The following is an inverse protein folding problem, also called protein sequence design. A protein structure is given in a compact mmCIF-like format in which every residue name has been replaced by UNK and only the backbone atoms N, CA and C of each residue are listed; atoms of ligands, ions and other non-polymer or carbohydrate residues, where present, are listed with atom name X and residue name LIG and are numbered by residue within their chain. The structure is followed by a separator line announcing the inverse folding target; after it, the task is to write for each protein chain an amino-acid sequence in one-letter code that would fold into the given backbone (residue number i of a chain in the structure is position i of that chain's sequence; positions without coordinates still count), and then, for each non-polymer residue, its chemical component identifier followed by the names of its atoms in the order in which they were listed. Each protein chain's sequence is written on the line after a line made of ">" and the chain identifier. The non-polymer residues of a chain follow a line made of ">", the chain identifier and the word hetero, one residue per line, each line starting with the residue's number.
data_IF_290583683275
#
_entry.id   IF_290583683275
#
_cell.length_a   1.000
_cell.length_b   1.000
_cell.length_c   1.000
_cell.angle_alpha   90.00
_cell.angle_beta   90.00
_cell.angle_gamma   90.00
#
_symmetry.space_group_name_H-M   'P 1'
#
loop_
_entity.id
_entity.type
_entity.pdbx_description
1 polymer ?
#
# COMPACT_ATOMS: atom_id res chain seq x y z
N UNK A 1 20.59 34.77 -7.28
CA UNK A 1 19.47 34.11 -7.20
C UNK A 1 19.36 32.59 -7.39
N UNK A 2 18.25 32.52 -5.91
CA UNK A 2 18.39 30.56 -5.72
C UNK A 2 17.34 30.23 -7.14
N UNK A 3 18.16 29.51 -7.66
CA UNK A 3 17.54 28.32 -8.68
C UNK A 3 16.49 27.32 -8.07
N UNK A 4 15.60 27.68 -7.93
CA UNK A 4 14.01 26.48 -7.49
C UNK A 4 14.45 25.24 -8.38
N UNK A 5 14.89 24.31 -7.64
CA UNK A 5 14.78 23.10 -7.54
C UNK A 5 13.38 22.45 -8.40
N UNK A 6 13.21 22.44 -9.35
CA UNK A 6 12.14 21.62 -10.22
C UNK A 6 11.34 20.51 -8.91
N UNK A 7 10.31 20.45 -8.20
CA UNK A 7 9.95 19.67 -7.75
C UNK A 7 9.68 18.31 -8.37
N UNK A 8 10.42 17.41 -7.82
CA UNK A 8 10.49 16.36 -8.39
C UNK A 8 8.85 15.48 -7.89
N UNK A 9 8.06 15.35 -9.42
CA UNK A 9 6.91 14.70 -9.30
C UNK A 9 7.23 13.35 -8.64
N UNK A 10 6.29 13.04 -7.32
CA UNK A 10 6.23 11.63 -6.89
C UNK A 10 6.59 10.32 -8.43
N UNK A 11 7.30 9.72 -8.30
CA UNK A 11 6.85 8.59 -9.69
C UNK A 11 6.15 7.91 -9.60
N UNK A 12 5.41 7.66 -8.57
CA UNK A 12 4.15 7.13 -7.94
C UNK A 12 2.90 7.74 -7.31
N UNK A 13 1.57 7.98 -7.72
CA UNK A 13 1.02 8.71 -7.31
C UNK A 13 -0.17 8.36 -5.88
N UNK A 14 0.08 6.73 -5.75
CA UNK A 14 -0.37 6.51 -4.60
C UNK A 14 0.45 5.03 -3.73
N UNK A 15 0.39 4.96 -2.48
CA UNK A 15 0.62 3.88 -1.77
C UNK A 15 -0.47 2.88 -1.23
N UNK A 16 -0.64 1.52 -1.37
CA UNK A 16 -1.91 0.84 -1.13
C UNK A 16 -1.05 -0.24 0.14
N UNK A 17 -1.76 -0.06 1.33
CA UNK A 17 -1.14 -0.86 2.66
C UNK A 17 -2.01 -1.82 2.76
N UNK A 18 -1.83 -3.34 2.01
CA UNK A 18 -2.72 -4.21 2.96
C UNK A 18 -2.55 -5.35 3.73
N UNK A 19 -3.05 -5.27 4.92
CA UNK A 19 -2.80 -6.11 5.89
C UNK A 19 -3.83 -6.71 6.59
N UNK A 20 -4.02 -7.60 7.98
CA UNK A 20 -4.42 -8.79 8.34
C UNK A 20 -4.70 -8.79 9.65
N UNK A 21 -4.26 -10.59 9.88
CA UNK A 21 -4.27 -10.70 11.33
C UNK A 21 -2.40 -10.02 11.60
N UNK A 22 -2.82 -9.34 12.86
CA UNK A 22 -1.26 -8.73 13.10
C UNK A 22 -0.79 -7.84 12.48
N UNK A 23 -1.75 -6.91 11.51
CA UNK A 23 -1.66 -5.79 10.76
C UNK A 23 -1.39 -4.97 11.58
N UNK A 24 -1.98 -4.46 12.81
CA UNK A 24 -1.86 -3.32 13.67
C UNK A 24 -0.80 -2.84 13.80
N UNK A 25 0.23 -3.60 14.63
CA UNK A 25 1.39 -3.52 14.68
C UNK A 25 3.04 -3.15 13.50
N UNK A 26 2.41 -3.84 12.08
CA UNK A 26 3.18 -3.63 10.70
C UNK A 26 2.93 -2.25 10.44
N UNK A 27 1.62 -2.38 9.99
CA UNK A 27 0.99 -1.02 9.87
C UNK A 27 1.78 0.09 10.25
N UNK A 28 1.66 0.50 11.88
CA UNK A 28 2.26 1.18 12.62
C UNK A 28 3.65 1.43 12.40
N UNK A 29 4.37 -0.01 12.61
CA UNK A 29 5.98 0.00 12.52
C UNK A 29 6.67 0.61 11.24
N UNK A 30 5.63 0.24 9.95
CA UNK A 30 6.10 1.02 8.55
C UNK A 30 5.65 2.21 8.96
N UNK A 31 4.61 2.74 8.72
CA UNK A 31 4.10 4.32 9.00
C UNK A 31 4.71 4.91 9.62
N UNK A 32 5.01 4.17 10.88
CA UNK A 32 6.46 5.71 11.81
C UNK A 32 7.23 5.75 11.52
N UNK A 33 8.22 4.87 10.58
CA UNK A 33 8.97 5.23 10.03
C UNK A 33 8.89 6.51 8.70
N UNK A 34 8.20 7.24 8.14
CA UNK A 34 7.91 7.73 7.34
C UNK A 34 8.06 9.29 7.85
N UNK A 35 8.50 10.28 7.06
CA UNK A 35 8.82 11.55 7.32
C UNK A 35 7.70 12.07 7.12
N UNK A 36 7.33 13.15 8.22
CA UNK A 36 6.21 14.00 7.71
C UNK A 36 5.53 14.70 6.92
N UNK A 37 6.83 14.81 6.02
CA UNK A 37 6.55 15.80 4.57
C UNK A 37 6.91 14.89 3.42
N UNK A 38 6.31 13.43 3.76
CA UNK A 38 6.33 12.54 2.97
C UNK A 38 4.96 12.38 1.85
N UNK A 39 5.51 12.61 0.49
CA UNK A 39 4.50 13.05 -0.66
C UNK A 39 3.49 12.42 -1.47
N UNK A 40 3.73 11.57 -1.07
CA UNK A 40 2.39 10.07 -1.81
C UNK A 40 1.29 10.17 -0.66
N UNK A 41 0.34 10.60 -1.46
CA UNK A 41 -1.06 9.78 -0.66
C UNK A 41 -0.66 8.01 -0.56
N UNK A 42 -1.31 7.82 0.91
CA UNK A 42 -1.33 6.40 1.64
C UNK A 42 -2.31 6.18 1.88
N UNK A 43 -3.23 4.90 1.53
CA UNK A 43 -4.28 4.21 1.81
C UNK A 43 -4.08 3.17 2.14
N UNK A 44 -4.63 2.51 3.30
CA UNK A 44 -4.74 1.81 4.33
C UNK A 44 -6.10 1.02 3.96
N UNK A 45 -5.63 -0.69 3.81
CA UNK A 45 -7.27 -1.60 4.21
C UNK A 45 -6.17 -2.43 5.18
N UNK A 46 -6.72 -2.65 6.27
CA UNK A 46 -6.62 -3.79 7.27
C UNK A 46 -8.26 -4.66 7.45
N UNK A 47 -7.52 -5.91 7.59
CA UNK A 47 -9.13 -6.34 7.20
C UNK A 47 -9.68 -6.68 8.93
N UNK A 48 -10.20 -6.37 9.49
CA UNK A 48 -10.86 -6.46 10.52
C UNK A 48 -12.57 -6.30 10.84
N UNK A 49 -12.85 -6.47 11.84
CA UNK A 49 -14.33 -6.13 12.06
C UNK A 49 -14.73 -5.07 12.50
N UNK A 50 -16.13 -4.42 12.55
CA UNK A 50 -16.56 -3.64 12.95
C UNK A 50 -17.09 -4.25 14.41
N UNK A 51 -15.91 -3.56 15.81
CA UNK A 51 -16.20 -3.41 16.98
C UNK A 51 -17.44 -2.73 17.77
N UNK A 52 -18.12 -2.58 18.71
CA UNK A 52 -19.16 -1.95 19.33
C UNK A 52 -18.17 -0.69 19.67
N UNK A 53 -17.11 -0.59 19.79
CA UNK A 53 -15.83 0.60 20.32
C UNK A 53 -15.41 1.50 18.99
N UNK A 54 -14.77 2.54 19.45
CA UNK A 54 -14.17 3.58 18.55
C UNK A 54 -13.25 2.75 17.21
N UNK A 55 -13.18 2.71 16.30
CA UNK A 55 -12.01 2.30 15.67
C UNK A 55 -11.17 2.99 15.89
N UNK A 56 -9.73 2.02 16.64
CA UNK A 56 -8.75 2.50 17.25
C UNK A 56 -7.35 2.99 15.98
N UNK A 57 -7.62 2.09 14.59
CA UNK A 57 -6.80 2.07 13.57
C UNK A 57 -6.05 3.47 13.49
N UNK A 58 -6.95 4.63 13.66
CA UNK A 58 -6.86 5.42 13.03
C UNK A 58 -6.26 6.72 14.30
N UNK A 59 -6.56 6.57 15.58
CA UNK A 59 -6.68 7.02 16.21
C UNK A 59 -4.89 6.37 17.07
N UNK A 60 -4.38 5.42 17.08
CA UNK A 60 -3.09 4.68 17.07
C UNK A 60 -2.02 5.20 16.09
N UNK A 61 -2.71 5.41 14.75
CA UNK A 61 -1.89 6.08 13.72
C UNK A 61 -1.42 7.53 13.90
N UNK A 62 -2.55 8.05 14.24
CA UNK A 62 -2.17 9.38 14.37
C UNK A 62 -1.11 9.74 15.31
N UNK A 63 -1.22 8.67 16.48
CA UNK A 63 -0.08 9.42 17.41
C UNK A 63 1.06 8.75 17.57
N UNK A 64 1.56 7.77 16.19
CA UNK A 64 2.49 7.01 15.63
C UNK A 64 2.90 7.49 14.77
N UNK A 65 2.40 8.51 13.94
CA UNK A 65 3.24 8.80 12.47
C UNK A 65 2.91 10.61 12.42
N UNK A 66 4.11 11.31 11.91
CA UNK A 66 3.74 12.95 12.01
C UNK A 66 2.75 12.71 10.58
N UNK A 67 2.01 12.01 10.24
CA UNK A 67 1.40 12.39 8.59
C UNK A 67 -0.04 12.72 9.00
N UNK A 68 -1.20 13.16 8.56
CA UNK A 68 -2.61 13.73 8.66
C UNK A 68 -2.56 12.22 8.33
N UNK A 69 -3.86 11.58 9.82
CA UNK A 69 -4.31 10.61 9.20
C UNK A 69 -6.01 10.87 9.39
N UNK A 70 -6.54 10.42 8.34
CA UNK A 70 -7.76 10.41 7.72
C UNK A 70 -8.71 8.69 8.04
N UNK A 71 -10.34 9.09 7.97
CA UNK A 71 -10.79 7.77 7.61
C UNK A 71 -11.57 8.51 6.28
N UNK A 72 -11.31 7.21 5.12
CA UNK A 72 -11.96 7.25 4.18
C UNK A 72 -13.83 7.45 3.94
N UNK A 73 -13.89 8.57 3.11
CA UNK A 73 -15.36 9.21 3.31
C UNK A 73 -15.63 9.22 1.52
N UNK A 74 -16.53 8.29 0.85
CA UNK A 74 -17.17 8.31 -0.31
C UNK A 74 -17.40 9.66 -0.81
N UNK A 75 -17.15 9.76 -1.83
CA UNK A 75 -16.78 11.07 -2.74
C UNK A 75 -15.87 12.02 -2.85
N UNK A 76 -15.19 11.67 -1.66
CA UNK A 76 -14.14 12.35 -1.22
C UNK A 76 -12.57 12.25 -2.28
N UNK A 77 -11.69 13.16 -2.63
CA UNK A 77 -10.46 12.91 -3.40
C UNK A 77 -9.52 12.04 -2.67
N UNK A 78 -9.18 10.86 -3.48
CA UNK A 78 -7.97 9.48 -2.82
C UNK A 78 -6.50 10.40 -2.97
N UNK A 79 -6.39 11.27 -3.54
CA UNK A 79 -5.01 12.08 -3.72
C UNK A 79 -4.71 12.90 -2.43
N UNK A 80 -5.46 13.19 -1.72
CA UNK A 80 -4.73 13.68 -0.53
C UNK A 80 -3.71 13.19 0.28
N UNK A 81 -2.88 14.38 0.44
CA UNK A 81 -1.49 13.95 1.30
C UNK A 81 -1.76 13.08 2.61
N UNK A 82 -0.74 12.26 2.99
CA UNK A 82 -1.13 11.60 4.10
C UNK A 82 -1.93 10.30 4.42
N UNK A 83 -2.27 9.70 5.50
CA UNK A 83 -2.85 8.31 5.60
C UNK A 83 -4.29 8.39 5.13
N UNK A 84 -5.07 7.72 4.59
CA UNK A 84 -6.49 7.59 4.39
C UNK A 84 -7.05 5.51 4.74
N UNK A 85 -7.65 5.66 5.87
CA UNK A 85 -7.74 4.57 6.08
C UNK A 85 -9.26 4.27 5.87
N UNK A 86 -8.99 3.03 5.48
CA UNK A 86 -10.58 2.08 4.68
C UNK A 86 -11.39 1.86 6.13
N UNK A 87 -12.70 2.20 6.35
CA UNK A 87 -13.30 1.79 7.73
C UNK A 87 -13.91 0.08 8.00
N UNK A 88 -13.62 -0.19 8.78
CA UNK A 88 -13.89 -1.56 8.78
C UNK A 88 -14.89 -2.04 7.89
N UNK A 89 -14.66 -3.51 7.88
CA UNK A 89 -15.64 -4.28 6.86
C UNK A 89 -16.54 -3.23 5.67
N UNK A 90 -15.49 -3.12 4.91
CA UNK A 90 -15.82 -1.90 3.90
C UNK A 90 -14.93 -2.17 2.92
N UNK A 91 -15.34 -2.10 1.67
CA UNK A 91 -14.55 -1.93 0.54
C UNK A 91 -14.66 -1.06 -0.04
N UNK A 92 -13.36 -0.83 -0.39
CA UNK A 92 -13.11 0.19 -1.71
C UNK A 92 -12.31 0.14 -2.21
N UNK A 93 -12.90 1.55 -3.46
CA UNK A 93 -12.30 1.40 -4.45
C UNK A 93 -12.03 3.18 -4.97
N UNK A 94 -11.39 3.43 -6.18
CA UNK A 94 -10.95 4.59 -6.40
C UNK A 94 -11.48 4.87 -7.80
N UNK A 95 -12.65 5.85 -8.31
CA UNK A 95 -13.13 5.64 -9.46
C UNK A 95 -12.97 6.43 -10.81
N UNK A 96 -13.04 6.64 -11.85
CA UNK A 96 -12.21 7.54 -12.99
C UNK A 96 -11.80 9.03 -12.67
N UNK A 97 -12.59 9.30 -11.87
CA UNK A 97 -12.27 10.97 -11.50
C UNK A 97 -11.25 10.91 -9.56
N UNK A 98 -10.86 9.64 -9.36
CA UNK A 98 -9.30 9.81 -8.25
C UNK A 98 -10.07 9.72 -7.22
N UNK A 99 -11.75 9.75 -6.73
CA UNK A 99 -12.78 9.73 -5.39
C UNK A 99 -12.76 7.94 -5.09
N UNK A 100 -13.20 8.30 -3.73
CA UNK A 100 -13.40 7.41 -2.92
C UNK A 100 -14.73 6.33 -3.34
N UNK A 101 -14.52 4.87 -3.81
CA UNK A 101 -16.21 4.46 -3.82
C UNK A 101 -15.99 4.04 -2.62
N UNK A 102 -16.80 3.58 -1.86
CA UNK A 102 -17.06 2.57 -0.38
C UNK A 102 -18.56 2.05 -1.00
N UNK A 103 -18.44 0.60 -0.51
CA UNK A 103 -19.22 -0.10 -0.41
C UNK A 103 -18.99 -1.23 1.08
N UNK A 104 -20.08 -2.09 1.21
CA UNK A 104 -20.14 -2.86 2.64
C UNK A 104 -19.49 -3.82 2.06
N UNK A 105 -18.36 -4.54 3.21
CA UNK A 105 -17.63 -5.95 2.95
C UNK A 105 -18.16 -6.80 3.46
N UNK A 106 -18.52 -8.10 2.35
CA UNK A 106 -18.87 -8.92 2.95
C UNK A 106 -17.82 -9.98 2.85
N UNK A 107 -18.08 -10.95 3.90
CA UNK A 107 -17.25 -12.13 4.36
C UNK A 107 -16.15 -12.97 3.00
N UNK A 108 -16.84 -12.62 1.62
CA UNK A 108 -16.10 -12.93 0.65
C UNK A 108 -15.39 -11.78 -0.36
N UNK A 109 -15.60 -11.06 0.17
CA UNK A 109 -14.77 -9.45 -0.26
C UNK A 109 -13.57 -9.36 -0.28
N UNK A 110 -12.37 -9.13 -1.36
CA UNK A 110 -10.97 -8.80 -1.07
C UNK A 110 -10.78 -7.34 -1.37
N UNK A 111 -11.02 -6.65 -0.18
CA UNK A 111 -10.51 -5.30 -0.13
C UNK A 111 -9.35 -4.81 -0.61
N UNK A 112 -8.29 -5.44 -0.34
CA UNK A 112 -7.45 -5.38 -0.96
C UNK A 112 -6.87 -5.26 -2.03
N UNK A 113 -6.90 -6.41 -2.95
CA UNK A 113 -7.15 -6.54 -4.20
C UNK A 113 -8.30 -5.36 -4.75
N UNK A 114 -9.45 -5.45 -4.40
CA UNK A 114 -10.17 -4.39 -5.20
C UNK A 114 -9.83 -2.71 -5.44
N UNK A 115 -8.99 -2.23 -3.72
CA UNK A 115 -8.34 -0.93 -3.73
C UNK A 115 -7.15 -0.98 -4.79
N UNK A 116 -6.28 -2.13 -4.99
CA UNK A 116 -5.23 -2.03 -5.26
C UNK A 116 -5.50 -1.99 -7.01
N UNK A 117 -6.12 -2.88 -7.26
CA UNK A 117 -6.52 -2.96 -8.71
C UNK A 117 -7.00 -1.15 -9.57
N UNK A 118 -8.45 -0.86 -8.26
CA UNK A 118 -8.58 0.41 -8.75
C UNK A 118 -7.31 1.47 -8.67
N UNK A 119 -6.96 1.28 -8.12
CA UNK A 119 -5.81 2.19 -7.49
C UNK A 119 -4.68 2.27 -9.03
N UNK A 120 -4.55 1.36 -9.19
CA UNK A 120 -3.20 0.73 -10.09
C UNK A 120 -3.84 1.41 -11.45
N UNK A 121 -4.86 1.65 -12.12
CA UNK A 121 -5.97 1.80 -12.96
C UNK A 121 -5.96 3.41 -13.03
N UNK A 122 -6.10 4.09 -11.64
CA UNK A 122 -5.81 5.73 -11.85
C UNK A 122 -4.31 6.25 -12.09
N UNK A 123 -3.62 5.42 -11.29
CA UNK A 123 -2.46 6.24 -10.97
C UNK A 123 -1.06 5.00 -10.61
N UNK A 124 0.32 5.33 -11.33
CA UNK A 124 1.04 4.49 -10.63
C UNK A 124 1.35 4.25 -9.06
N UNK A 125 1.27 3.05 -8.77
CA UNK A 125 1.14 2.63 -7.61
C UNK A 125 1.98 1.93 -7.14
N UNK A 126 2.19 1.55 -5.60
CA UNK A 126 2.73 1.41 -4.53
C UNK A 126 2.04 0.15 -3.87
N UNK A 127 2.06 -0.96 -4.11
CA UNK A 127 1.76 -1.96 -3.35
C UNK A 127 2.72 -2.51 -2.16
N UNK A 128 1.80 -2.07 -1.08
CA UNK A 128 2.70 -2.62 0.30
C UNK A 128 1.57 -4.04 0.89
N UNK A 129 2.36 -5.55 1.02
CA UNK A 129 1.33 -6.58 1.77
C UNK A 129 2.40 -6.73 2.91
N UNK A 130 1.58 -6.67 3.95
CA UNK A 130 1.76 -6.82 5.44
C UNK A 130 1.37 -8.35 5.80
N UNK A 131 1.88 -9.10 7.01
CA UNK A 131 1.17 -9.85 7.75
C UNK A 131 -0.27 -10.42 7.54
N UNK A 132 -0.56 -11.23 7.30
CA UNK A 132 -2.67 -11.69 7.18
C UNK A 132 -2.55 -13.48 6.99
N UNK A 133 -3.49 -13.86 7.12
CA UNK A 133 -4.15 -15.16 7.02
C UNK A 133 -5.26 -15.12 5.74
N UNK A 134 -4.93 -14.19 4.66
CA UNK A 134 -6.09 -14.30 3.58
C UNK A 134 -5.04 -14.46 2.44
N UNK A 135 -5.59 -14.92 1.06
CA UNK A 135 -5.35 -14.56 -0.02
C UNK A 135 -5.74 -13.17 -0.53
N UNK A 136 -5.95 -11.79 -0.41
CA UNK A 136 -6.52 -10.47 -0.45
C UNK A 136 -5.13 -10.21 -0.50
N UNK A 137 -4.70 -9.44 -1.93
CA UNK A 137 -3.57 -8.86 -2.34
C UNK A 137 -2.84 -8.97 -3.31
N UNK A 138 -3.15 -10.48 -3.40
CA UNK A 138 -2.92 -11.42 -4.95
C UNK A 138 -3.08 -10.74 -5.94
N UNK A 139 -4.15 -11.00 -6.22
CA UNK A 139 -4.65 -10.27 -7.94
C UNK A 139 -4.54 -8.60 -7.93
N UNK A 140 -4.33 -8.17 -6.69
CA UNK A 140 -4.19 -6.66 -6.79
C UNK A 140 -2.64 -6.56 -6.94
N UNK A 141 -1.91 -7.33 -6.69
CA UNK A 141 0.14 -6.93 -6.84
C UNK A 141 -0.07 -6.97 -8.38
N UNK A 142 -0.92 -8.39 -9.00
CA UNK A 142 -0.97 -8.56 -10.50
C UNK A 142 -0.96 -7.19 -11.37
N UNK A 143 -2.86 -6.74 -10.88
CA UNK A 143 -3.13 -5.34 -12.09
C UNK A 143 -1.78 -4.05 -11.84
N UNK A 144 -0.98 -4.38 -9.92
CA UNK A 144 0.11 -2.89 -9.73
C UNK A 144 1.00 -3.34 -10.74
N UNK A 145 1.52 -4.35 -10.67
CA UNK A 145 2.73 -4.47 -11.54
C UNK A 145 2.37 -4.57 -13.09
N UNK A 146 1.57 -4.74 -13.71
CA UNK A 146 0.93 -4.58 -14.74
C UNK A 146 0.66 -3.03 -15.23
N UNK A 147 0.59 -1.83 -14.69
CA UNK A 147 0.80 -0.94 -14.95
C UNK A 147 2.17 -0.21 -14.31
N UNK A 148 2.98 -1.14 -14.46
CA UNK A 148 4.53 -0.55 -13.96
C UNK A 148 4.71 0.05 -12.62
N UNK A 149 3.37 -0.15 -11.81
CA UNK A 149 3.60 -0.25 -10.51
C UNK A 149 4.81 -0.96 -9.64
N UNK A 150 5.00 -0.91 -8.03
CA UNK A 150 5.51 -1.57 -7.56
C UNK A 150 5.11 -2.48 -6.66
N UNK A 151 5.63 -3.59 -6.15
CA UNK A 151 4.95 -4.25 -4.82
C UNK A 151 5.98 -4.81 -3.99
N UNK A 152 5.75 -4.09 -2.38
CA UNK A 152 6.43 -4.41 -1.47
C UNK A 152 6.02 -5.67 -0.63
N UNK A 153 6.54 -6.69 -0.03
CA UNK A 153 5.77 -7.53 0.47
C UNK A 153 6.72 -8.10 2.22
N UNK A 154 6.33 -7.89 3.23
CA UNK A 154 6.46 -8.29 4.34
C UNK A 154 7.41 -9.27 3.98
N UNK A 155 8.17 -9.68 4.99
CA UNK A 155 9.11 -10.98 4.81
C UNK A 155 8.20 -11.82 5.71
N UNK A 156 7.98 -13.18 5.34
CA UNK A 156 7.23 -14.02 6.11
C UNK A 156 7.36 -14.37 7.00
N UNK A 157 8.99 -14.74 7.33
CA UNK A 157 9.96 -14.81 8.47
C UNK A 157 9.10 -13.74 9.68
N UNK A 158 9.49 -12.48 9.85
CA UNK A 158 8.81 -11.89 10.00
C UNK A 158 7.50 -11.42 10.15
N UNK A 159 6.60 -11.79 9.80
CA UNK A 159 4.98 -11.92 9.73
C UNK A 159 4.51 -12.73 11.06
N UNK A 160 3.53 -11.54 11.78
CA UNK A 160 2.81 -12.91 12.28
C UNK A 160 1.50 -13.92 11.92
N UNK A 161 1.35 -13.51 10.43
CA UNK A 161 0.27 -14.58 9.83
C UNK A 161 1.34 -14.41 8.67
N UNK A 162 1.81 -15.22 7.97
CA UNK A 162 2.63 -15.56 6.47
C UNK A 162 1.83 -15.51 5.49
N UNK A 163 0.44 -16.04 5.71
CA UNK A 163 -0.11 -17.23 3.99
C UNK A 163 -0.33 -15.17 3.26
N UNK A 164 -0.74 -14.32 3.61
CA UNK A 164 -0.76 -13.43 2.88
C UNK A 164 0.44 -12.72 2.29
N UNK A 165 1.60 -12.37 2.97
CA UNK A 165 2.73 -12.06 2.02
C UNK A 165 3.44 -13.48 1.57
N UNK A 166 2.76 -14.65 1.84
CA UNK A 166 3.45 -15.89 0.78
C UNK A 166 2.32 -15.60 -0.42
N UNK A 167 1.20 -15.24 -0.45
CA UNK A 167 0.24 -15.42 -1.72
C UNK A 167 1.11 -14.38 -2.54
N UNK A 168 1.09 -12.90 -1.74
CA UNK A 168 1.58 -12.19 -2.64
C UNK A 168 3.16 -12.71 -3.50
N UNK A 169 3.73 -13.41 -2.87
CA UNK A 169 5.34 -13.80 -3.34
C UNK A 169 4.96 -14.51 -4.71
N UNK A 170 4.31 -15.62 -4.83
CA UNK A 170 3.86 -16.86 -5.19
C UNK A 170 3.32 -16.01 -6.30
N UNK A 171 2.62 -14.54 -6.59
CA UNK A 171 2.45 -14.15 -7.87
C UNK A 171 3.37 -13.98 -8.60
N UNK A 172 4.97 -13.95 -8.33
CA UNK A 172 6.08 -13.16 -9.16
C UNK A 172 6.18 -11.63 -9.41
N UNK A 173 5.18 -11.23 -8.78
CA UNK A 173 5.22 -9.51 -8.83
C UNK A 173 5.74 -9.08 -7.77
N UNK A 174 5.96 -9.47 -6.43
CA UNK A 174 7.07 -8.69 -5.89
C UNK A 174 8.68 -8.29 -6.15
N UNK A 175 8.65 -7.28 -6.00
CA UNK A 175 9.36 -6.34 -6.22
C UNK A 175 10.66 -6.59 -4.49
N UNK A 176 10.42 -6.59 -3.78
CA UNK A 176 11.22 -6.78 -2.74
C UNK A 176 10.27 -7.21 -1.70
N UNK A 177 11.19 -8.44 -0.92
CA UNK A 177 10.71 -8.90 0.27
C UNK A 177 11.44 -8.76 1.49
N UNK A 178 10.73 -7.73 2.31
CA UNK A 178 11.73 -6.99 3.61
C UNK A 178 10.92 -7.70 4.39
N UNK A 179 12.33 -7.24 5.69
CA UNK A 179 11.55 -7.41 7.30
C UNK A 179 10.77 -5.66 7.57
N UNK A 180 9.88 -6.14 8.38
CA UNK A 180 9.00 -4.66 8.24
C UNK A 180 9.95 -3.56 8.70
N UNK A 181 10.78 -3.32 9.51
CA UNK A 181 11.12 -2.43 9.35
C UNK A 181 12.17 -1.85 8.90
N UNK A 182 12.50 -2.47 7.41
CA UNK A 182 12.56 -2.30 6.33
C UNK A 182 12.23 -1.42 5.08
N UNK A 183 10.61 -1.93 5.09
CA UNK A 183 9.45 -1.75 4.40
C UNK A 183 9.37 0.36 4.60
N UNK A 184 9.78 0.53 5.23
CA UNK A 184 9.50 2.55 5.63
C UNK A 184 10.81 2.62 4.75
N UNK A 185 11.71 2.51 4.94
CA UNK A 185 13.49 2.88 4.05
C UNK A 185 12.95 2.55 2.67
N UNK A 186 12.77 1.05 2.23
CA UNK A 186 13.02 1.34 0.97
C UNK A 186 10.88 2.21 0.39
N UNK A 187 10.16 2.42 1.02
CA UNK A 187 9.24 3.65 0.39
C UNK A 187 9.78 4.74 0.33
N UNK A 188 10.72 4.99 1.00
CA UNK A 188 11.33 6.35 0.90
C UNK A 188 12.24 6.48 -0.32
N UNK A 189 12.94 5.53 -0.31
CA UNK A 189 14.04 5.22 -1.46
C UNK A 189 12.96 5.22 -3.00
N UNK A 190 11.74 4.26 -3.14
CA UNK A 190 11.26 4.54 -4.34
C UNK A 190 10.82 5.34 -4.17
N UNK A 191 10.06 6.65 -3.75
CA UNK A 191 9.28 7.47 -3.97
C UNK A 191 9.65 8.53 -3.85
N UNK A 192 10.73 9.57 -2.96
CA UNK A 192 10.90 10.57 -2.61
C UNK A 192 13.07 10.67 -3.47
N UNK A 193 13.12 10.01 -3.98
CA UNK A 193 14.63 9.44 -4.82
C UNK A 193 14.33 9.51 -6.12
N UNK A 194 14.49 10.97 -6.99
CA UNK A 194 14.48 10.60 -8.45
C UNK A 194 15.61 9.85 -8.93
N UNK A 195 14.76 8.70 -10.26
CA UNK A 195 15.89 7.77 -10.24
C UNK A 195 16.03 6.32 -9.77
N UNK A 196 15.78 6.61 -8.37
CA UNK A 196 16.08 5.55 -7.34
C UNK A 196 15.27 3.98 -7.54
N UNK A 197 13.70 4.04 -8.15
CA UNK A 197 13.36 3.12 -8.55
C UNK A 197 13.91 2.12 -9.70
N UNK A 198 14.83 2.92 -10.51
CA UNK A 198 15.05 2.32 -11.82
C UNK A 198 16.93 1.71 -11.02
N UNK A 199 17.62 2.32 -10.28
CA UNK A 199 18.32 2.39 -9.55
C UNK A 199 18.04 0.47 -8.65
N UNK A 200 17.00 0.23 -7.87
CA UNK A 200 16.95 -0.91 -7.42
C UNK A 200 16.15 -1.58 -8.11
N UNK A 201 15.72 -1.76 -9.81
CA UNK A 201 15.45 -2.57 -10.40
C UNK A 201 16.50 -3.69 -10.82
N UNK A 202 16.31 -4.94 -9.75
CA UNK A 202 16.99 -6.10 -10.78
C UNK A 202 16.39 -6.27 -11.95
N UNK A 203 16.69 -6.62 -13.52
CA UNK A 203 16.31 -6.96 -14.70
C UNK A 203 15.85 -8.42 -14.77
N UNK A 204 14.92 -8.89 -14.50
CA UNK A 204 14.40 -10.19 -14.49
C UNK A 204 15.19 -10.86 -15.33
N UNK A 205 16.45 -12.48 -14.92
CA UNK A 205 17.56 -12.76 -15.51
C UNK A 205 16.50 -13.46 -16.91
N UNK A 206 17.16 -13.47 -18.15
CA UNK A 206 16.86 -14.11 -19.54
C UNK A 206 16.13 -15.34 -19.34
N UNK A 207 16.10 -15.91 -18.47
CA UNK A 207 15.01 -16.86 -18.13
C UNK A 207 13.83 -16.93 -17.26
N UNK A 208 13.50 -15.54 -16.60
CA UNK A 208 12.73 -15.25 -16.11
C UNK A 208 11.36 -14.60 -16.88
N UNK A 209 11.85 -14.33 -18.26
CA UNK A 209 10.79 -13.66 -19.21
C UNK A 209 10.00 -14.84 -19.63
N UNK A 210 8.46 -14.45 -19.17
CA UNK A 210 7.81 -15.47 -20.22
C UNK A 210 7.74 -15.24 -21.66
N UNK A 211 8.46 -16.13 -22.36
CA UNK A 211 8.15 -16.29 -23.34
C UNK A 211 6.69 -15.30 -24.29
N UNK A 212 6.65 -14.66 -25.17
CA UNK A 212 5.22 -14.30 -25.67
C UNK A 212 5.12 -15.35 -26.73
#
# INVERSE_FOLDING_TARGET
>A
MVRSCPSATPNFGRVVVVASLGGMRAITTVLAGLAPTYPVPIAVVQHRRRTAGHDLLVPILARRTGLPVRVAVAGDAADQPGITVVPAETTATIDEAGRWVLADGRDDTKPGDALLTSSARATPTVAVILTGSLADGADGCRAVKRTGGRVLVQDPATARAPSMPANAIATGCADFVLPTDRLATALLALTTAPGAADLLTVPPPPWARLSS
#
